data_IF_000685948773
#
_entry.id   IF_000685948773
#
_cell.length_a   1.000
_cell.length_b   1.000
_cell.length_c   1.000
_cell.angle_alpha   90.00
_cell.angle_beta   90.00
_cell.angle_gamma   90.00
#
_symmetry.space_group_name_H-M   'P 1'
#
loop_
_entity.id
_entity.type
_entity.pdbx_description
1 polymer ?
#
# COMPACT_ATOMS: atom_id res chain seq x y z
N UNK A 1 3.36 -21.51 -0.65
CA UNK A 1 3.42 -20.16 -1.60
C UNK A 1 2.47 -19.40 -1.37
N UNK A 2 3.24 -18.27 -0.97
CA UNK A 2 2.34 -17.28 0.20
C UNK A 2 1.83 -16.22 -0.53
N UNK A 3 0.34 -16.26 -1.40
CA UNK A 3 -0.55 -15.73 -2.49
C UNK A 3 -1.62 -15.56 -1.90
N UNK A 4 -2.66 -14.57 -1.78
CA UNK A 4 -4.08 -14.34 -1.73
C UNK A 4 -4.57 -13.44 -2.70
N UNK A 5 -5.91 -13.44 -2.88
CA UNK A 5 -6.84 -12.57 -3.51
C UNK A 5 -8.18 -12.51 -2.81
N UNK A 6 -8.56 -11.06 -2.76
CA UNK A 6 -9.18 -10.82 -1.99
C UNK A 6 -10.05 -9.98 -2.62
N UNK A 7 -11.55 -9.93 -2.91
CA UNK A 7 -12.68 -9.28 -3.52
C UNK A 7 -13.15 -8.37 -2.08
N UNK A 8 -13.81 -6.81 -2.72
CA UNK A 8 -14.54 -5.90 -1.75
C UNK A 8 -14.99 -4.94 -2.80
N UNK A 9 -16.06 -5.12 -2.01
CA UNK A 9 -17.68 -4.58 -3.23
C UNK A 9 -18.07 -3.62 -1.68
N UNK A 10 -18.37 -2.61 -1.78
CA UNK A 10 -19.36 -1.50 -1.11
C UNK A 10 -20.33 -0.66 -1.98
N UNK A 11 -21.10 0.16 -1.43
CA UNK A 11 -22.10 1.08 -2.17
C UNK A 11 -21.17 2.07 -3.31
N UNK A 12 -19.44 2.42 -2.91
CA UNK A 12 -18.86 3.53 -3.81
C UNK A 12 -17.61 2.68 -4.33
N UNK A 13 -17.17 1.20 -3.78
CA UNK A 13 -16.38 0.70 -4.62
C UNK A 13 -16.90 -0.77 -4.85
N UNK A 14 -15.92 -0.96 -5.83
CA UNK A 14 -16.21 -2.59 -6.41
C UNK A 14 -14.17 -2.69 -6.99
N UNK A 15 -13.59 -3.72 -5.97
CA UNK A 15 -11.63 -4.04 -6.77
C UNK A 15 -12.16 -5.47 -5.87
N UNK A 16 -10.60 -5.92 -6.61
CA UNK A 16 -10.00 -7.20 -6.78
C UNK A 16 -8.51 -6.86 -6.56
N UNK A 17 -8.16 -7.72 -5.70
CA UNK A 17 -6.46 -7.49 -5.28
C UNK A 17 -5.56 -8.59 -5.79
N UNK A 18 -4.57 -8.89 -6.45
CA UNK A 18 -4.05 -10.42 -6.35
C UNK A 18 -2.85 -9.90 -5.78
N UNK A 19 -2.12 -10.96 -4.78
CA UNK A 19 -0.80 -10.77 -4.23
C UNK A 19 -0.13 -12.22 -4.15
N UNK A 20 1.17 -11.97 -4.70
CA UNK A 20 2.28 -13.45 -4.61
C UNK A 20 3.45 -12.76 -4.13
N UNK A 21 3.59 -13.05 -2.61
CA UNK A 21 4.84 -12.77 -1.57
C UNK A 21 5.50 -13.46 -2.33
N UNK A 22 6.25 -14.41 -3.52
CA UNK A 22 6.89 -15.31 -3.76
C UNK A 22 7.14 -14.83 -5.26
N UNK A 23 6.93 -13.53 -6.07
CA UNK A 23 6.68 -13.15 -7.41
C UNK A 23 7.91 -12.61 -7.39
N UNK A 24 8.09 -11.72 -8.74
CA UNK A 24 8.90 -11.04 -9.44
C UNK A 24 8.86 -9.98 -9.18
N UNK A 25 7.76 -8.98 -8.55
CA UNK A 25 7.62 -7.84 -9.22
C UNK A 25 7.02 -7.54 -10.23
N UNK A 26 5.78 -8.21 -11.11
CA UNK A 26 4.85 -8.43 -11.82
C UNK A 26 3.69 -7.37 -10.89
N UNK A 27 3.03 -6.27 -12.16
CA UNK A 27 2.64 -5.57 -11.91
C UNK A 27 1.04 -5.46 -12.73
N UNK A 28 0.22 -4.41 -12.35
CA UNK A 28 -0.83 -4.78 -13.42
C UNK A 28 -1.95 -3.96 -12.66
N UNK A 29 -1.69 -2.85 -12.26
CA UNK A 29 -2.75 -2.05 -11.25
C UNK A 29 -3.55 -1.10 -11.90
N UNK A 30 -4.66 -1.02 -11.96
CA UNK A 30 -5.80 -0.44 -12.37
C UNK A 30 -7.01 0.42 -11.69
N UNK A 31 -7.14 1.32 -10.78
CA UNK A 31 -7.49 2.03 -10.28
C UNK A 31 -8.30 3.18 -10.41
N UNK A 32 -7.71 3.68 -11.88
CA UNK A 32 -8.41 5.14 -11.94
C UNK A 32 -8.36 6.34 -11.58
N UNK A 33 -6.85 6.29 -10.84
CA UNK A 33 -6.40 6.88 -10.30
C UNK A 33 -4.92 7.23 -10.72
N UNK A 34 -4.37 7.65 -11.91
CA UNK A 34 -2.92 7.70 -12.71
C UNK A 34 -1.85 7.12 -11.60
N UNK A 35 -1.57 8.42 -11.10
CA UNK A 35 -0.48 9.13 -9.74
C UNK A 35 -0.67 7.35 -8.68
N UNK A 36 -1.60 6.83 -8.30
CA UNK A 36 -1.89 5.80 -7.80
C UNK A 36 -1.20 4.38 -8.02
N UNK A 37 -1.87 4.58 -9.73
CA UNK A 37 -1.54 3.20 -10.28
C UNK A 37 0.00 2.87 -10.40
N UNK A 38 0.49 4.07 -10.39
CA UNK A 38 2.11 3.95 -10.87
C UNK A 38 2.89 3.73 -9.16
N UNK A 39 2.58 4.61 -8.92
CA UNK A 39 2.40 4.03 -7.42
C UNK A 39 2.75 2.54 -6.78
N UNK A 40 1.38 2.07 -7.07
CA UNK A 40 1.18 0.95 -7.02
C UNK A 40 2.15 -0.12 -7.51
N UNK A 41 2.84 0.17 -9.01
CA UNK A 41 3.41 -0.25 -9.88
C UNK A 41 4.87 -0.51 -9.30
N UNK A 42 5.58 0.98 -8.82
CA UNK A 42 6.20 0.99 -8.32
C UNK A 42 6.74 -0.26 -6.99
N UNK A 43 5.69 0.11 -6.33
CA UNK A 43 5.50 -1.04 -4.65
C UNK A 43 5.69 -2.53 -4.88
N UNK A 44 5.44 -2.74 -6.60
CA UNK A 44 5.57 -3.88 -6.97
C UNK A 44 6.99 -4.38 -7.34
N UNK A 45 7.28 -3.84 -8.43
CA UNK A 45 8.79 -3.76 -8.84
C UNK A 45 10.04 -3.62 -7.69
N UNK A 46 10.07 -3.33 -6.64
CA UNK A 46 10.89 -3.01 -6.01
C UNK A 46 10.40 -3.76 -5.03
N UNK A 47 9.33 -4.30 -4.32
CA UNK A 47 9.46 -5.23 -3.43
C UNK A 47 9.64 -6.40 -3.85
N UNK A 48 9.62 -6.74 -5.40
CA UNK A 48 9.64 -8.15 -6.03
C UNK A 48 8.23 -8.71 -5.59
N UNK A 49 7.61 -8.06 -5.24
CA UNK A 49 5.93 -8.79 -4.64
C UNK A 49 5.11 -8.64 -6.09
N UNK A 50 4.43 -10.03 -6.72
CA UNK A 50 3.41 -9.42 -7.95
C UNK A 50 2.42 -8.85 -7.17
N UNK A 51 1.65 -7.83 -7.92
CA UNK A 51 0.35 -6.91 -7.75
C UNK A 51 0.04 -6.88 -8.74
N UNK A 52 -1.37 -7.15 -8.40
CA UNK A 52 -2.27 -7.26 -9.70
C UNK A 52 -4.04 -6.44 -9.01
N UNK A 53 -4.46 -5.11 -9.38
CA UNK A 53 -5.19 -4.56 -8.62
C UNK A 53 -6.18 -4.46 -9.64
N UNK A 54 -7.74 -4.24 -10.01
CA UNK A 54 -8.71 -3.48 -10.44
C UNK A 54 -9.78 -3.44 -9.71
N UNK A 55 -9.79 -1.70 -9.68
CA UNK A 55 -10.61 -1.29 -8.75
C UNK A 55 -12.15 -0.09 -9.64
N UNK A 56 -12.68 -0.19 -9.56
CA UNK A 56 -13.56 0.37 -9.84
C UNK A 56 -14.59 1.66 -8.62
N UNK A 57 -14.54 2.58 -8.73
CA UNK A 57 -14.74 3.38 -7.53
C UNK A 57 -15.68 5.00 -7.58
N UNK A 58 -15.94 5.61 -6.86
CA UNK A 58 -16.77 6.43 -6.73
C UNK A 58 -16.06 8.07 -7.23
N UNK A 59 -14.85 8.16 -8.24
CA UNK A 59 -14.17 9.05 -8.48
C UNK A 59 -14.25 10.50 -9.08
N UNK A 60 -15.55 10.49 -9.27
CA UNK A 60 -16.64 11.39 -9.40
C UNK A 60 -16.83 12.60 -7.88
N UNK A 61 -16.88 11.62 -7.00
CA UNK A 61 -16.71 12.11 -5.58
C UNK A 61 -15.37 12.94 -5.26
N UNK A 62 -14.67 11.73 -4.99
CA UNK A 62 -13.21 12.33 -4.85
C UNK A 62 -12.05 10.65 -5.10
N UNK A 63 -10.99 11.17 -5.13
CA UNK A 63 -10.24 9.71 -5.11
C UNK A 63 -10.35 8.51 -3.65
N UNK A 64 -10.54 9.47 -2.89
CA UNK A 64 -10.44 8.93 -1.06
C UNK A 64 -10.78 7.12 -0.68
N UNK A 65 -12.24 7.01 -1.62
CA UNK A 65 -12.79 5.94 -0.79
C UNK A 65 -11.76 4.85 -2.07
N UNK A 66 -11.60 5.07 -3.00
CA UNK A 66 -10.65 4.39 -3.87
C UNK A 66 -9.71 3.92 -3.28
N UNK A 67 -8.71 4.84 -2.96
CA UNK A 67 -7.16 4.90 -2.30
C UNK A 67 -7.48 3.92 -1.13
N UNK A 68 -8.25 4.04 0.06
CA UNK A 68 -8.65 3.74 1.34
C UNK A 68 -9.04 2.26 1.13
N UNK A 69 -9.77 2.01 0.19
CA UNK A 69 -10.61 0.35 -0.32
C UNK A 69 -9.71 -0.09 -0.74
N UNK A 70 -8.76 0.18 -1.67
CA UNK A 70 -7.25 -0.70 -2.13
C UNK A 70 -6.52 -0.96 -1.05
N UNK A 71 -6.28 0.35 0.18
CA UNK A 71 -5.59 -0.40 1.67
C UNK A 71 -5.85 -1.00 2.04
N UNK A 72 -7.31 -1.26 2.42
CA UNK A 72 -7.66 -2.26 3.02
C UNK A 72 -7.81 -3.58 2.28
N UNK A 73 -7.83 -3.58 1.17
CA UNK A 73 -8.06 -4.81 0.20
C UNK A 73 -6.42 -5.77 0.12
N UNK A 74 -5.61 -4.28 -0.19
CA UNK A 74 -4.17 -4.89 0.15
C UNK A 74 -3.46 -5.75 1.37
N UNK A 75 -3.83 -4.58 2.23
CA UNK A 75 -3.82 -5.19 3.54
C UNK A 75 -3.88 -6.67 4.22
N UNK A 76 -5.72 -6.79 4.03
CA UNK A 76 -6.12 -7.79 4.10
C UNK A 76 -5.23 -9.17 2.88
N UNK A 77 -5.13 -8.77 1.95
CA UNK A 77 -4.09 -9.73 1.09
C UNK A 77 -2.98 -10.30 1.18
N UNK A 78 -1.98 -8.66 2.14
CA UNK A 78 -1.04 -9.24 2.87
C UNK A 78 -0.90 -10.44 4.42
N UNK A 79 -2.21 -10.13 5.02
CA UNK A 79 -2.30 -10.79 6.22
C UNK A 79 -2.48 -12.35 5.89
N UNK A 80 -3.20 -12.77 4.58
CA UNK A 80 -3.64 -13.97 4.17
C UNK A 80 -2.40 -14.68 3.45
N UNK A 81 -1.56 -14.03 2.79
CA UNK A 81 -0.64 -14.71 2.20
C UNK A 81 0.64 -14.61 3.23
N UNK A 82 0.61 -13.96 4.22
CA UNK A 82 1.20 -14.41 5.38
C UNK A 82 1.11 -15.79 6.19
N UNK A 83 -0.32 -16.07 6.42
CA UNK A 83 -1.00 -17.13 6.88
C UNK A 83 -0.68 -17.43 8.83
N UNK A 84 -0.04 -18.29 8.83
CA UNK A 84 0.53 -18.51 10.18
C UNK A 84 2.03 -17.84 10.43
N UNK A 85 2.46 -17.16 9.46
CA UNK A 85 3.51 -16.34 9.37
C UNK A 85 4.74 -17.52 9.67
N UNK A 86 4.81 -18.82 9.85
CA UNK A 86 6.02 -19.78 9.97
C UNK A 86 6.90 -19.58 9.26
N UNK A 87 8.18 -18.91 9.48
CA UNK A 87 9.50 -19.53 8.34
C UNK A 87 9.68 -17.87 7.93
N UNK A 88 8.82 -16.55 8.17
CA UNK A 88 9.15 -15.73 7.60
C UNK A 88 10.17 -14.92 8.70
N UNK A 89 10.61 -13.25 7.63
CA UNK A 89 11.29 -12.33 8.35
C UNK A 89 10.77 -11.74 8.75
N UNK A 90 9.77 -11.43 10.13
CA UNK A 90 9.04 -10.13 10.71
C UNK A 90 9.24 -9.39 10.41
N UNK A 91 10.91 -8.18 10.45
CA UNK A 91 11.12 -7.49 10.69
C UNK A 91 11.70 -6.90 9.34
N UNK A 92 11.71 -5.77 8.89
CA UNK A 92 12.13 -5.28 7.54
C UNK A 92 12.52 -3.41 7.72
N UNK A 93 13.38 -3.14 7.43
CA UNK A 93 13.50 -1.80 7.40
C UNK A 93 14.51 -0.91 6.62
N UNK A 94 14.43 -0.12 5.32
CA UNK A 94 15.21 0.55 4.40
C UNK A 94 15.12 1.97 5.06
N UNK A 95 16.31 2.95 4.25
CA UNK A 95 16.67 3.90 3.94
C UNK A 95 16.59 4.04 2.78
N UNK A 96 15.98 5.23 1.87
CA UNK A 96 15.48 5.60 0.46
C UNK A 96 16.07 6.75 0.41
N UNK A 97 16.90 6.93 -0.50
CA UNK A 97 17.53 8.44 -1.13
C UNK A 97 16.68 8.33 -2.44
N UNK A 98 16.32 9.25 -2.74
CA UNK A 98 15.79 10.08 -4.26
C UNK A 98 16.17 11.28 -4.52
N UNK A 99 17.08 11.96 -5.27
CA UNK A 99 18.18 13.47 -5.24
C UNK A 99 18.01 13.88 -4.26
N UNK A 100 17.49 14.89 -3.26
CA UNK A 100 17.39 15.46 -2.31
C UNK A 100 16.52 15.12 -1.20
N UNK A 101 15.73 13.99 -1.14
CA UNK A 101 14.82 13.41 -0.25
C UNK A 101 15.51 12.08 0.31
N UNK A 102 15.03 11.61 1.34
CA UNK A 102 15.44 11.04 2.04
C UNK A 102 14.63 10.66 2.94
N UNK A 103 13.73 8.70 2.93
CA UNK A 103 12.74 8.55 3.57
C UNK A 103 13.58 7.39 4.47
N UNK A 104 12.69 7.41 5.54
CA UNK A 104 13.03 5.33 6.03
C UNK A 104 11.70 5.05 6.36
N UNK A 105 11.37 3.57 5.90
CA UNK A 105 10.43 2.80 6.54
C UNK A 105 10.94 1.69 7.17
N UNK A 106 10.20 0.97 8.62
CA UNK A 106 10.28 -0.17 9.07
C UNK A 106 9.08 -0.67 9.49
N UNK A 107 9.47 -1.74 9.82
CA UNK A 107 7.88 -2.60 9.52
C UNK A 107 8.19 -3.56 10.50
N UNK A 108 6.91 -3.92 11.34
CA UNK A 108 6.96 -5.25 12.60
C UNK A 108 5.89 -6.52 11.62
N UNK A 109 5.83 -7.34 11.18
CA UNK A 109 5.24 -8.04 11.21
C UNK A 109 4.22 -8.84 12.00
N UNK A 110 3.68 -8.35 13.33
CA UNK A 110 3.56 -8.38 14.33
C UNK A 110 2.02 -9.23 14.42
N UNK A 111 0.79 -8.85 13.95
CA UNK A 111 -0.16 -8.91 14.30
C UNK A 111 -1.00 -7.83 14.84
N UNK A 112 -0.37 -6.88 15.61
CA UNK A 112 -0.67 -5.84 16.19
C UNK A 112 -0.47 -4.64 15.09
N UNK A 113 -2.11 -3.91 14.78
CA UNK A 113 -1.79 -2.93 13.86
C UNK A 113 -1.25 -1.50 14.40
N UNK A 114 -0.32 -0.80 13.83
CA UNK A 114 -0.14 0.47 14.12
C UNK A 114 0.34 1.16 13.09
N UNK A 115 0.39 2.60 12.98
CA UNK A 115 0.78 3.55 12.09
C UNK A 115 1.87 4.73 12.91
N UNK A 116 2.48 5.02 12.73
CA UNK A 116 3.55 6.27 12.86
C UNK A 116 4.29 6.64 11.49
N UNK A 117 3.73 7.95 11.40
CA UNK A 117 3.62 8.68 10.29
C UNK A 117 4.29 10.34 10.57
N UNK A 118 5.02 10.45 10.18
CA UNK A 118 6.05 11.44 10.38
C UNK A 118 6.78 12.09 8.71
N UNK A 119 5.92 12.06 8.11
CA UNK A 119 6.17 12.72 6.58
C UNK A 119 4.84 13.98 6.47
N UNK A 120 5.34 14.94 6.16
CA UNK A 120 5.36 16.12 5.88
C UNK A 120 5.22 16.48 4.60
N UNK A 121 3.96 16.55 3.54
CA UNK A 121 4.20 16.99 2.17
C UNK A 121 4.32 18.56 2.07
N UNK A 122 5.06 18.80 0.94
CA UNK A 122 5.57 20.39 0.95
C UNK A 122 4.28 21.15 -0.27
N UNK A 123 3.70 19.99 -0.97
CA UNK A 123 2.32 20.32 -1.88
C UNK A 123 1.59 19.73 -1.06
N UNK A 124 0.04 20.09 -1.27
CA UNK A 124 -1.30 19.54 -1.00
C UNK A 124 -1.43 18.47 -2.55
N UNK A 125 -0.83 18.63 -3.60
CA UNK A 125 -1.21 17.62 -4.76
C UNK A 125 -0.27 17.51 -5.12
N UNK A 126 -0.37 16.50 -5.66
CA UNK A 126 0.71 15.92 -7.06
C UNK A 126 0.09 15.38 -8.35
N UNK A 127 -0.29 16.55 -9.61
CA UNK A 127 -1.20 16.48 -10.13
C UNK A 127 -2.18 16.77 -9.88
N UNK A 128 -3.33 15.84 -10.38
CA UNK A 128 -4.77 15.86 -9.33
C UNK A 128 -5.11 15.48 -7.96
N UNK A 129 -3.82 14.48 -7.69
CA UNK A 129 -3.59 13.42 -6.60
C UNK A 129 -3.21 14.04 -5.19
N UNK A 130 -4.46 13.95 -4.28
CA UNK A 130 -4.20 14.53 -3.07
C UNK A 130 -3.19 13.97 -2.38
N UNK A 131 -2.21 14.31 -1.62
CA UNK A 131 -1.22 14.31 -0.69
C UNK A 131 -1.29 13.41 0.55
N UNK A 132 -2.51 14.09 1.04
CA UNK A 132 -2.62 12.90 2.43
C UNK A 132 -3.73 11.56 2.41
N UNK A 133 -4.05 11.65 0.65
CA UNK A 133 -4.26 10.10 0.79
C UNK A 133 -3.16 9.19 0.72
N UNK A 134 -2.20 9.65 0.59
CA UNK A 134 -1.18 8.24 1.32
C UNK A 134 -0.91 8.25 2.14
N UNK A 135 -0.97 9.02 3.48
CA UNK A 135 -1.56 8.69 4.95
C UNK A 135 -2.66 7.83 5.09
N UNK A 136 -3.83 7.70 4.31
CA UNK A 136 -4.99 7.06 4.13
C UNK A 136 -4.63 5.64 3.62
N UNK A 137 -3.99 5.61 2.63
CA UNK A 137 -3.64 4.34 2.46
C UNK A 137 -2.77 3.42 2.81
N UNK A 138 -1.31 4.23 3.96
CA UNK A 138 -0.95 3.26 4.66
C UNK A 138 -1.44 3.31 6.10
N UNK A 139 -2.36 3.99 6.50
CA UNK A 139 -3.40 3.62 7.71
C UNK A 139 -3.95 2.48 7.45
N UNK A 140 -4.98 2.01 6.33
CA UNK A 140 -5.50 1.53 6.11
C UNK A 140 -5.02 -0.06 5.52
N UNK A 141 -3.62 -0.04 4.99
CA UNK A 141 -2.88 -1.01 4.89
C UNK A 141 -2.55 -1.23 6.13
N UNK A 142 -2.06 -1.01 7.26
CA UNK A 142 -1.32 -1.22 8.04
C UNK A 142 -2.59 -1.64 9.03
N UNK A 143 -3.80 -1.12 9.15
CA UNK A 143 -4.44 -1.65 9.95
C UNK A 143 -5.39 -3.23 9.30
N UNK A 144 -5.11 -3.61 8.14
CA UNK A 144 -6.07 -4.86 7.84
C UNK A 144 -4.95 -5.89 7.74
N UNK A 145 -3.81 -5.11 6.90
CA UNK A 145 -2.41 -6.13 6.67
C UNK A 145 -2.06 -6.24 8.33
N UNK A 146 -2.66 -6.03 9.72
CA UNK A 146 -2.23 -6.53 11.23
C UNK A 146 -0.55 -6.16 11.24
N UNK A 147 -0.14 -5.44 10.95
CA UNK A 147 1.29 -4.87 10.81
C UNK A 147 1.55 -3.27 11.69
N UNK A 148 2.81 -3.29 12.30
CA UNK A 148 3.60 -1.60 12.57
C UNK A 148 4.21 -1.74 11.97
N UNK A 149 3.72 -0.26 11.18
CA UNK A 149 4.56 0.41 9.98
C UNK A 149 5.06 1.85 10.66
N UNK A 150 6.06 1.89 10.39
CA UNK A 150 6.83 3.54 10.74
C UNK A 150 7.34 3.87 9.32
N UNK A 151 7.05 5.15 9.28
CA UNK A 151 7.64 6.02 8.15
C UNK A 151 7.87 7.22 8.36
N UNK A 152 9.54 8.15 8.44
CA UNK A 152 9.45 9.01 8.64
C UNK A 152 10.23 9.34 7.45
N UNK A 153 9.96 10.97 7.30
CA UNK A 153 10.88 11.80 6.49
C UNK A 153 12.05 12.68 6.69
N UNK A 154 13.25 13.03 6.79
CA UNK A 154 14.04 13.30 7.38
C UNK A 154 14.45 14.69 6.27
N UNK A 155 14.62 14.55 5.76
CA UNK A 155 14.47 16.01 4.44
C UNK A 155 13.83 15.85 3.33
N UNK A 156 13.47 17.05 2.32
CA UNK A 156 13.52 17.11 1.15
C UNK A 156 14.04 18.02 0.66
#
# INVERSE_FOLDING_TARGET
MRRAEVSRTTTETALVVKLDLDGSGRHDNQTGVGFFDHMLDQLARHSLIDIEIRASGDLHVDDHHTVEDVGIALGRALAEALGDKSGIRRYGSCHLAMDEALVRAALDLSGRPFLVWKVDFPTAKIGAFDTELVREFFTAFAMNGRLSLNVARFYV
#
